data_IF_297085970451
#
_entry.id   IF_297085970451
#
_cell.length_a   1.000
_cell.length_b   1.000
_cell.length_c   1.000
_cell.angle_alpha   90.00
_cell.angle_beta   90.00
_cell.angle_gamma   90.00
#
_symmetry.space_group_name_H-M   'P 1'
#
loop_
_entity.id
_entity.type
_entity.pdbx_description
1 polymer ?
#
# COMPACT_ATOMS: atom_id res chain seq x y z
N UNK A 1 -1.81 -6.64 -8.81
CA UNK A 1 -3.34 -5.81 -9.52
C UNK A 1 -4.23 -5.70 -8.62
N UNK A 2 -4.76 -6.39 -7.73
CA UNK A 2 -6.42 -6.35 -6.94
C UNK A 2 -5.83 -4.96 -6.00
N UNK A 3 -5.23 -5.51 -5.00
CA UNK A 3 -4.77 -4.47 -4.06
C UNK A 3 -4.18 -2.39 -4.63
N UNK A 4 -3.60 -3.17 -5.74
CA UNK A 4 -3.10 -1.78 -6.20
C UNK A 4 -4.12 -0.66 -7.02
N UNK A 5 -5.38 -1.36 -7.76
CA UNK A 5 -6.74 -1.00 -8.23
C UNK A 5 -7.51 -0.38 -7.44
N UNK A 6 -7.55 -1.18 -5.97
CA UNK A 6 -7.87 -0.50 -5.02
C UNK A 6 -7.64 0.64 -4.22
N UNK A 7 -6.11 0.94 -4.09
CA UNK A 7 -5.60 1.91 -3.53
C UNK A 7 -5.85 3.35 -4.80
N UNK A 8 -5.48 3.14 -6.28
CA UNK A 8 -6.08 4.05 -7.18
C UNK A 8 -7.17 4.77 -6.87
N UNK A 9 -8.15 3.86 -7.14
CA UNK A 9 -9.46 4.50 -6.78
C UNK A 9 -9.23 5.55 -5.67
N UNK A 10 -9.15 5.55 -4.38
CA UNK A 10 -9.80 6.22 -3.74
C UNK A 10 -8.57 7.41 -3.72
N UNK A 11 -7.45 6.92 -4.13
CA UNK A 11 -5.75 8.46 -4.31
C UNK A 11 -6.86 8.78 -5.19
N UNK A 12 -7.18 8.97 -6.29
CA UNK A 12 -7.59 9.54 -7.18
C UNK A 12 -9.40 10.55 -6.74
N UNK A 13 -9.96 10.35 -5.67
CA UNK A 13 -10.43 10.83 -4.87
C UNK A 13 -9.89 11.28 -3.70
N UNK A 14 -8.81 11.41 -4.06
CA UNK A 14 -8.46 12.69 -2.73
C UNK A 14 -8.19 11.84 -1.41
N UNK A 15 -8.42 10.92 -0.77
CA UNK A 15 -8.02 10.07 0.52
C UNK A 15 -6.52 9.62 0.67
N UNK A 16 -6.58 9.72 1.75
CA UNK A 16 -4.74 9.49 2.32
C UNK A 16 -5.11 7.58 2.21
N UNK A 17 -4.16 7.80 1.41
CA UNK A 17 -4.22 5.78 1.00
C UNK A 17 -2.76 5.14 1.81
N UNK A 18 -3.11 4.06 2.73
CA UNK A 18 -1.68 3.63 3.20
C UNK A 18 -1.91 2.35 2.44
N UNK A 19 -0.99 1.65 2.15
CA UNK A 19 -0.34 0.12 1.81
C UNK A 19 0.31 0.06 2.47
N UNK A 20 -0.52 -1.24 3.38
CA UNK A 20 0.63 -2.54 4.21
C UNK A 20 1.13 -3.24 3.96
N UNK A 21 2.93 -3.15 3.59
CA UNK A 21 3.38 -4.02 2.87
C UNK A 21 3.56 -5.30 2.68
N UNK A 22 3.42 -5.59 4.39
CA UNK A 22 3.96 -6.93 5.08
C UNK A 22 2.20 -7.46 4.89
N UNK A 23 1.39 -6.53 4.79
CA UNK A 23 0.12 -7.68 4.50
C UNK A 23 -0.25 -7.80 3.60
N UNK A 24 -0.18 -7.50 2.31
CA UNK A 24 -0.37 -7.74 1.22
C UNK A 24 0.78 -8.83 0.08
N UNK A 25 0.21 -9.53 -1.13
CA UNK A 25 0.49 -10.50 -1.55
C UNK A 25 0.54 -9.70 -3.24
N UNK A 26 1.26 -10.58 -3.82
CA UNK A 26 1.62 -10.84 -5.45
C UNK A 26 2.19 -12.41 -6.35
N UNK A 27 2.09 -12.11 -7.52
CA UNK A 27 2.05 -13.09 -7.96
C UNK A 27 3.34 -14.11 -8.14
N UNK A 28 4.51 -12.92 -7.73
CA UNK A 28 5.85 -12.72 -7.29
C UNK A 28 6.30 -11.98 -6.71
N UNK A 29 8.17 -12.31 -6.01
CA UNK A 29 8.28 -11.29 -4.96
C UNK A 29 8.81 -10.23 -5.71
N UNK A 30 9.12 -10.38 -7.38
CA UNK A 30 9.61 -9.21 -8.43
C UNK A 30 8.18 -8.65 -8.63
N UNK A 31 7.45 -8.78 -8.46
CA UNK A 31 6.00 -8.11 -8.59
C UNK A 31 5.78 -7.68 -7.26
N UNK A 32 5.49 -8.09 -6.18
CA UNK A 32 5.41 -7.19 -5.25
C UNK A 32 6.37 -6.25 -4.80
N UNK A 33 7.79 -6.86 -5.12
CA UNK A 33 8.86 -5.47 -5.22
C UNK A 33 8.67 -4.17 -5.96
N UNK A 34 7.68 -4.24 -7.45
CA UNK A 34 7.42 -3.48 -8.50
C UNK A 34 6.51 -2.52 -7.88
N UNK A 35 5.25 -3.31 -7.30
CA UNK A 35 4.17 -2.40 -7.02
C UNK A 35 4.30 -1.62 -5.74
N UNK A 36 5.56 -1.58 -4.81
CA UNK A 36 5.53 -1.55 -3.27
C UNK A 36 6.52 -0.46 -3.73
N UNK A 37 7.54 -0.47 -4.90
CA UNK A 37 8.57 -0.04 -4.29
C UNK A 37 8.52 1.30 -5.90
N UNK A 38 7.56 1.06 -6.55
CA UNK A 38 7.59 2.11 -7.48
C UNK A 38 6.16 2.85 -8.35
N UNK A 39 4.98 1.42 -8.39
CA UNK A 39 4.04 2.18 -9.03
C UNK A 39 2.97 2.59 -7.70
N UNK A 40 3.18 2.30 -6.48
CA UNK A 40 2.53 3.35 -5.61
C UNK A 40 3.10 4.20 -4.61
N UNK A 41 4.28 4.34 -4.62
CA UNK A 41 4.87 5.53 -4.06
C UNK A 41 4.54 6.38 -4.00
N UNK A 42 3.76 7.15 -5.16
CA UNK A 42 3.66 8.46 -5.43
C UNK A 42 1.90 8.92 -5.41
N UNK A 43 1.24 7.76 -4.63
CA UNK A 43 -0.18 7.99 -4.67
C UNK A 43 -0.67 7.17 -3.17
N UNK A 44 0.40 6.78 -2.60
CA UNK A 44 -0.27 6.09 -0.81
C UNK A 44 1.06 6.14 -0.18
N UNK A 45 0.72 6.37 1.19
CA UNK A 45 1.83 5.74 2.23
C UNK A 45 2.07 4.33 2.03
N UNK A 46 3.45 3.95 2.45
CA UNK A 46 3.81 2.69 2.63
C UNK A 46 4.50 2.44 3.86
N UNK A 47 3.50 1.28 4.38
CA UNK A 47 3.78 1.30 5.96
C UNK A 47 3.68 -0.50 6.09
N UNK A 48 4.47 -0.28 7.16
CA UNK A 48 4.30 -2.12 7.97
C UNK A 48 3.48 -2.39 8.95
N UNK A 49 3.07 -3.53 9.04
CA UNK A 49 1.67 -3.94 9.99
C UNK A 49 1.35 -3.34 11.62
N UNK A 50 2.97 -3.54 12.02
CA UNK A 50 3.22 -2.59 13.49
C UNK A 50 3.41 -0.84 13.51
N UNK A 51 3.77 -0.30 12.67
CA UNK A 51 3.58 1.02 12.54
C UNK A 51 2.04 1.36 12.36
N UNK A 52 0.93 0.72 11.82
CA UNK A 52 -0.12 0.89 11.28
C UNK A 52 -1.12 0.64 12.69
N UNK A 53 -0.30 -0.60 13.67
CA UNK A 53 -1.27 -0.71 14.65
C UNK A 53 -0.95 0.04 15.65
N UNK A 54 0.15 0.64 15.75
CA UNK A 54 0.69 1.86 16.63
C UNK A 54 -0.04 3.26 16.48
N UNK A 55 -0.25 3.42 15.26
CA UNK A 55 -0.76 4.83 15.03
C UNK A 55 -2.29 4.78 15.51
N UNK A 56 -2.69 3.47 15.48
CA UNK A 56 -4.39 3.40 15.75
C UNK A 56 -4.07 3.18 17.44
N UNK A 57 -3.27 3.11 17.88
CA UNK A 57 -3.33 3.10 19.25
C UNK A 57 -3.25 3.91 20.15
N UNK A 58 -2.62 5.17 19.59
CA UNK A 58 -2.62 6.60 20.12
C UNK A 58 -3.50 7.07 20.55
#
# INVERSE_FOLDING_TARGET
>A
MAVEHGIRDPADHGYDVTAVADATSALSAGWQHAELNFALQNIATIADTDSVITALRS
#
